data_IF_394383771030
#
_entry.id   IF_394383771030
#
_cell.length_a   1.000
_cell.length_b   1.000
_cell.length_c   1.000
_cell.angle_alpha   90.00
_cell.angle_beta   90.00
_cell.angle_gamma   90.00
#
_symmetry.space_group_name_H-M   'P 1'
#
loop_
_entity.id
_entity.type
_entity.pdbx_description
1 polymer ?
#
# COMPACT_ATOMS: atom_id res chain seq x y z
N UNK A 1 4.91 -7.14 -7.76
CA UNK A 1 6.00 -7.40 -6.65
C UNK A 1 7.29 -6.62 -7.11
N UNK A 2 7.42 -6.92 -8.41
CA UNK A 2 8.81 -6.42 -9.19
C UNK A 2 8.70 -4.64 -9.21
N UNK A 3 7.32 -4.24 -9.53
CA UNK A 3 7.23 -2.41 -9.78
C UNK A 3 7.42 -1.95 -7.99
N UNK A 4 7.37 -3.09 -6.99
CA UNK A 4 7.35 -2.84 -5.67
C UNK A 4 9.06 -2.25 -5.27
N UNK A 5 9.72 -3.18 -5.90
CA UNK A 5 11.23 -3.18 -5.67
C UNK A 5 11.67 -2.23 -5.96
N UNK A 6 10.95 -1.80 -7.64
CA UNK A 6 11.89 -0.70 -8.14
C UNK A 6 11.69 -0.09 -7.43
N UNK A 7 10.15 0.57 -6.88
CA UNK A 7 10.42 1.84 -6.28
C UNK A 7 10.86 1.81 -5.15
N UNK A 8 10.57 1.01 -4.57
CA UNK A 8 12.05 0.94 -2.87
C UNK A 8 13.47 0.83 -3.25
N UNK A 9 13.56 0.68 -4.51
CA UNK A 9 15.41 1.00 -4.53
C UNK A 9 15.51 2.38 -4.96
N UNK A 10 14.38 2.88 -5.67
CA UNK A 10 14.59 4.56 -6.60
C UNK A 10 14.37 5.09 -5.37
N UNK A 11 13.99 5.44 -4.10
CA UNK A 11 14.30 6.49 -3.18
C UNK A 11 13.19 7.27 -3.14
N UNK A 12 12.00 7.16 -3.67
CA UNK A 12 10.43 7.72 -4.09
C UNK A 12 9.83 7.96 -3.17
N UNK A 13 8.71 8.62 -3.15
CA UNK A 13 7.62 8.93 -2.12
C UNK A 13 6.42 7.76 -3.14
N UNK A 14 6.17 6.76 -2.64
CA UNK A 14 4.96 6.11 -3.40
C UNK A 14 3.93 4.88 -2.35
N UNK A 15 2.42 5.27 -2.79
CA UNK A 15 1.88 4.50 -1.77
C UNK A 15 1.93 3.10 -2.40
N UNK A 16 1.88 1.61 -1.65
CA UNK A 16 1.45 0.36 -1.92
C UNK A 16 0.23 0.12 -1.31
N UNK A 17 -0.67 -0.43 -2.26
CA UNK A 17 -1.56 -0.70 -1.45
C UNK A 17 -2.14 -2.60 -1.50
N UNK A 18 -1.70 -3.61 -0.83
CA UNK A 18 -1.59 -4.93 -0.73
C UNK A 18 -3.44 -5.75 -0.52
N UNK A 19 -3.52 -6.11 -1.47
CA UNK A 19 -4.79 -6.71 -1.64
C UNK A 19 -4.71 -8.22 -2.17
N UNK A 20 -6.03 -8.89 -1.56
CA UNK A 20 -5.67 -10.73 -1.97
C UNK A 20 -7.14 -10.69 -2.69
N UNK A 21 -7.23 -11.92 -3.37
CA UNK A 21 -8.41 -12.49 -3.95
C UNK A 21 -9.09 -13.08 -2.80
N UNK A 22 -10.40 -12.60 -3.18
CA UNK A 22 -11.99 -13.42 -1.99
C UNK A 22 -11.92 -12.30 -0.69
N UNK A 23 -11.08 -10.75 -0.89
CA UNK A 23 -10.84 -10.21 0.29
C UNK A 23 -12.10 -8.85 -0.56
N UNK A 24 -13.30 -9.10 0.57
CA UNK A 24 -14.78 -8.59 0.61
C UNK A 24 -13.99 -7.17 0.97
N UNK A 25 -13.07 -6.55 1.72
CA UNK A 25 -12.80 -5.36 2.25
C UNK A 25 -12.05 -4.69 1.62
N UNK A 26 -11.24 -5.17 0.74
CA UNK A 26 -10.12 -4.85 -0.31
C UNK A 26 -11.22 -4.70 -1.74
N UNK A 27 -12.18 -5.38 -2.46
CA UNK A 27 -13.23 -5.09 -3.57
C UNK A 27 -13.62 -3.68 -3.14
N UNK A 28 -14.06 -3.32 -1.88
CA UNK A 28 -14.90 -1.96 -1.69
C UNK A 28 -13.87 -0.72 -1.20
N UNK A 29 -12.44 -1.11 -1.24
CA UNK A 29 -11.52 -0.52 -0.98
C UNK A 29 -10.88 0.29 -2.33
N UNK A 30 -10.76 -0.58 -3.39
CA UNK A 30 -9.81 -0.17 -5.01
C UNK A 30 -10.68 0.74 -5.30
N UNK A 31 -12.11 0.75 -5.58
CA UNK A 31 -12.38 2.05 -6.44
C UNK A 31 -12.40 3.14 -5.58
N UNK A 32 -11.85 2.97 -4.20
CA UNK A 32 -11.80 4.59 -3.49
C UNK A 32 -10.61 4.61 -3.57
N UNK A 33 -9.36 4.02 -3.68
CA UNK A 33 -8.16 4.58 -3.64
C UNK A 33 -7.86 4.49 -5.20
N UNK A 34 -8.14 4.05 -6.35
CA UNK A 34 -8.78 4.09 -7.69
C UNK A 34 -8.70 6.28 -8.02
N UNK A 35 -10.00 6.02 -7.12
CA UNK A 35 -10.60 7.55 -7.57
C UNK A 35 -9.54 8.35 -6.92
N UNK A 36 -8.96 8.32 -5.87
CA UNK A 36 -8.53 9.40 -5.17
C UNK A 36 -7.51 9.87 -6.03
N UNK A 37 -6.20 8.35 -5.80
CA UNK A 37 -5.47 8.36 -6.99
C UNK A 37 -5.56 8.99 -7.90
N UNK A 38 -6.20 9.06 -9.20
CA UNK A 38 -6.65 9.58 -10.72
C UNK A 38 -6.68 10.85 -10.10
N UNK A 39 -7.76 11.34 -9.11
CA UNK A 39 -7.77 12.93 -8.61
C UNK A 39 -6.65 13.44 -8.26
N UNK A 40 -5.44 12.95 -7.52
CA UNK A 40 -4.59 13.75 -7.18
C UNK A 40 -3.42 13.00 -7.93
N UNK A 41 -3.41 12.09 -8.89
CA UNK A 41 -2.43 11.93 -9.67
C UNK A 41 -1.00 11.40 -9.02
N UNK A 42 -1.21 10.43 -8.39
CA UNK A 42 -0.77 9.79 -7.01
C UNK A 42 0.08 8.27 -7.69
N UNK A 43 1.34 7.99 -7.34
CA UNK A 43 1.49 7.07 -7.85
C UNK A 43 1.23 6.10 -6.73
N UNK A 44 0.16 4.74 -7.36
CA UNK A 44 0.10 3.85 -6.35
C UNK A 44 0.40 2.39 -7.28
N UNK A 45 0.85 1.50 -6.14
CA UNK A 45 1.14 -0.01 -6.67
C UNK A 45 0.21 -0.85 -5.87
N UNK A 46 -0.54 -1.56 -6.85
CA UNK A 46 -0.81 -2.97 -5.80
C UNK A 46 0.22 -4.18 -6.12
N UNK A 47 -0.07 -4.71 -4.71
CA UNK A 47 0.74 -6.00 -4.47
C UNK A 47 -0.83 -7.03 -4.01
N UNK A 48 -1.09 -7.89 -5.48
CA UNK A 48 -1.83 -9.49 -4.65
C UNK A 48 -1.02 -10.44 -4.00
N UNK A 49 -1.37 -10.45 -3.11
CA UNK A 49 -0.93 -11.55 -2.27
C UNK A 49 -0.95 -12.95 -3.03
N UNK A 50 -2.21 -12.95 -3.86
CA UNK A 50 -3.05 -14.13 -4.13
C UNK A 50 -1.63 -14.93 -5.32
N UNK A 51 -1.06 -13.77 -6.05
CA UNK A 51 -0.26 -13.78 -7.24
C UNK A 51 1.55 -14.05 -6.55
N UNK A 52 1.75 -13.95 -5.97
CA UNK A 52 3.00 -14.27 -5.03
C UNK A 52 3.40 -15.65 -4.77
N UNK A 53 4.77 -15.96 -4.85
CA UNK A 53 5.26 -17.36 -5.11
C UNK A 53 5.56 -17.17 -3.49
N UNK A 54 6.12 -18.55 -2.96
CA UNK A 54 6.39 -18.39 -1.48
C UNK A 54 7.54 -17.82 -1.41
N UNK A 55 8.86 -17.14 -2.24
CA UNK A 55 9.41 -16.66 -2.32
C UNK A 55 9.67 -15.10 -2.12
N UNK A 56 8.63 -14.86 -2.75
CA UNK A 56 8.06 -13.05 -3.24
C UNK A 56 6.89 -13.30 -1.41
N UNK A 57 6.80 -13.49 -1.11
CA UNK A 57 6.15 -13.69 -0.31
C UNK A 57 6.52 -13.29 1.11
N UNK A 58 7.75 -14.20 1.18
CA UNK A 58 8.63 -14.52 2.15
C UNK A 58 9.32 -12.96 2.21
N UNK A 59 10.30 -12.39 0.78
CA UNK A 59 10.39 -11.48 0.70
C UNK A 59 9.66 -9.63 1.08
N UNK A 60 8.58 -10.20 0.87
CA UNK A 60 7.45 -8.89 1.06
C UNK A 60 7.46 -8.76 2.69
N UNK A 61 7.50 -10.51 3.07
CA UNK A 61 6.93 -9.58 5.25
C UNK A 61 8.49 -9.36 5.49
N UNK A 62 9.66 -9.08 4.63
CA UNK A 62 10.70 -8.63 5.78
C UNK A 62 11.16 -7.72 4.92
N UNK A 63 10.71 -6.99 3.91
CA UNK A 63 11.46 -6.17 3.00
C UNK A 63 11.25 -4.18 3.54
N UNK A 64 10.15 -4.55 4.86
CA UNK A 64 10.58 -3.14 5.74
C UNK A 64 10.03 -3.51 6.88
N UNK A 65 10.35 -2.01 8.02
CA UNK A 65 9.56 -2.51 9.35
C UNK A 65 8.53 -2.43 9.61
N UNK A 66 7.39 -2.29 8.96
CA UNK A 66 6.42 -2.54 9.22
C UNK A 66 5.74 -3.86 8.94
N UNK A 67 6.03 -4.41 8.02
CA UNK A 67 5.83 -6.18 7.68
C UNK A 67 6.69 -7.05 8.56
N UNK A 68 8.28 -6.76 9.16
CA UNK A 68 8.89 -6.74 10.22
C UNK A 68 8.21 -6.62 11.83
N UNK A 69 7.67 -5.97 12.05
CA UNK A 69 7.35 -5.74 13.35
C UNK A 69 5.37 -6.47 13.20
N UNK A 70 4.69 -6.17 11.96
CA UNK A 70 3.39 -7.11 11.94
C UNK A 70 3.42 -8.38 11.96
N UNK A 71 4.82 -9.26 11.68
CA UNK A 71 4.82 -10.40 10.62
C UNK A 71 3.98 -11.72 11.13
N UNK A 72 3.01 -11.83 10.88
CA UNK A 72 1.93 -13.07 10.65
C UNK A 72 0.66 -12.31 11.38
N UNK A 73 0.87 -11.00 11.57
CA UNK A 73 -0.64 -10.46 12.17
C UNK A 73 -1.22 -9.03 11.30
N UNK A 74 -0.69 -8.82 10.39
CA UNK A 74 -1.11 -8.01 9.37
C UNK A 74 -2.03 -8.64 8.48
N UNK A 75 -2.77 -7.99 7.69
CA UNK A 75 -4.07 -8.25 6.53
C UNK A 75 -4.38 -7.34 5.32
N UNK A 76 -5.59 -7.41 4.68
CA UNK A 76 -5.61 -7.02 3.79
C UNK A 76 -7.15 -6.20 4.14
N UNK A 77 -7.47 -5.19 3.39
CA UNK A 77 -6.17 -4.38 2.67
C UNK A 77 -5.35 -3.77 3.59
N UNK A 78 -4.09 -3.20 2.96
CA UNK A 78 -3.17 -2.85 3.83
C UNK A 78 -2.19 -1.83 2.94
N UNK A 79 -2.49 -0.23 3.15
CA UNK A 79 -2.05 0.51 2.40
C UNK A 79 -0.56 0.77 3.55
N UNK A 80 0.35 1.39 2.28
CA UNK A 80 1.56 1.89 3.31
C UNK A 80 1.99 3.14 2.40
N UNK A 81 2.44 4.14 2.77
CA UNK A 81 3.13 5.75 2.39
C UNK A 81 4.63 5.27 2.65
N UNK A 82 5.04 4.84 1.70
CA UNK A 82 6.78 4.81 1.48
C UNK A 82 7.19 5.65 1.24
N UNK A 83 9.05 6.07 1.67
CA UNK A 83 9.90 6.47 1.26
C UNK A 83 10.74 5.40 0.41
N UNK A 84 11.22 5.35 -0.67
CA UNK A 84 12.06 3.99 -0.70
C UNK A 84 11.81 2.98 -0.02
N UNK A 85 12.70 2.17 0.62
CA UNK A 85 12.25 1.04 1.25
C UNK A 85 11.51 1.74 2.70
N UNK A 86 11.46 2.77 3.22
CA UNK A 86 11.07 3.03 4.84
C UNK A 86 9.76 3.42 4.37
N UNK A 87 9.10 2.81 5.75
CA UNK A 87 7.19 2.84 5.68
C UNK A 87 7.52 4.24 6.80
N UNK A 88 6.46 5.53 5.77
CA UNK A 88 6.16 6.68 6.89
C UNK A 88 5.37 6.41 7.41
N UNK A 89 4.13 6.25 7.14
CA UNK A 89 2.27 5.50 7.24
C UNK A 89 1.83 4.54 6.92
N UNK A 90 0.57 4.37 7.61
CA UNK A 90 -0.12 3.22 7.00
C UNK A 90 -1.28 3.26 7.34
N UNK A 91 -2.17 2.46 6.99
CA UNK A 91 -3.35 2.13 7.32
C UNK A 91 -3.91 0.92 7.10
N UNK A 92 -3.66 -0.09 8.22
CA UNK A 92 -4.08 -1.34 8.60
C UNK A 92 -5.75 -1.20 7.98
N UNK A 93 -6.05 -2.00 7.11
CA UNK A 93 -7.87 -2.76 7.01
C UNK A 93 -8.03 -1.02 6.00
N UNK A 94 -9.52 -1.45 6.20
CA UNK A 94 -10.31 -0.46 5.39
C UNK A 94 -10.51 0.74 5.74
N UNK A 95 -10.63 1.82 4.95
CA UNK A 95 -10.76 3.12 5.80
C UNK A 95 -11.90 3.29 4.29
N UNK A 96 -12.85 4.52 4.93
CA UNK A 96 -13.95 5.14 3.62
C UNK A 96 -13.05 6.31 2.80
N UNK A 97 -13.31 6.86 2.17
CA UNK A 97 -13.02 7.91 0.78
C UNK A 97 -12.07 8.90 2.05
N UNK A 98 -12.99 9.89 2.75
CA UNK A 98 -12.57 10.90 3.48
C UNK A 98 -11.33 10.67 4.40
N UNK A 99 -11.28 9.25 5.12
CA UNK A 99 -10.15 8.75 5.75
C UNK A 99 -8.75 8.47 4.68
N UNK A 100 -9.10 8.34 3.93
CA UNK A 100 -8.34 8.37 3.04
C UNK A 100 -7.36 9.30 2.07
N UNK A 101 -8.63 10.24 1.76
CA UNK A 101 -8.19 11.63 0.93
C UNK A 101 -6.95 12.51 2.55
N UNK A 102 -7.74 11.86 3.40
CA UNK A 102 -6.97 13.01 4.88
C UNK A 102 -5.39 12.49 5.24
N UNK A 103 -5.34 10.87 4.69
CA UNK A 103 -4.07 10.22 4.63
C UNK A 103 -3.51 10.92 3.88
N UNK A 104 -3.73 11.04 2.61
CA UNK A 104 -3.10 11.16 1.12
C UNK A 104 -2.29 12.93 1.49
N UNK A 105 -3.22 13.49 1.73
CA UNK A 105 -2.97 15.11 2.06
C UNK A 105 -1.53 15.54 3.26
N UNK A 106 -1.94 14.24 4.52
CA UNK A 106 -1.25 14.66 5.32
C UNK A 106 0.61 13.94 5.31
N UNK A 107 0.30 12.75 3.95
CA UNK A 107 1.66 12.44 3.58
C UNK A 107 2.43 13.09 2.03
N UNK A 108 1.54 13.25 1.14
CA UNK A 108 2.04 14.28 0.36
C UNK A 108 2.04 15.73 -0.03
N UNK A 109 1.48 16.28 0.80
CA UNK A 109 1.06 17.83 0.77
C UNK A 109 0.76 17.79 -0.53
N UNK A 110 -0.32 17.37 -0.75
CA UNK A 110 -1.31 18.34 -2.36
C UNK A 110 -1.99 18.98 -1.88
N UNK A 111 -1.90 20.12 -2.35
CA UNK A 111 -3.02 20.93 -1.99
C UNK A 111 -4.55 20.95 -3.48
N UNK A 112 -5.68 20.55 -2.88
CA UNK A 112 -6.92 20.07 -3.44
C UNK A 112 -7.68 21.20 -3.77
#
# INVERSE_FOLDING_TARGET
YSEYEEKMNAKEPFLVVIVRDGCGYCEMYEPIVEEVANEYRLPIYYINMTNLNNDEYTALGTSNSYFKKNQGKWGTPTTLFMYGNSVIDSIPGYVDKDEFVKFVKENFKVEG
#
